data_IF_974066742809
#
_entry.id   IF_974066742809
#
_cell.length_a   1.000
_cell.length_b   1.000
_cell.length_c   1.000
_cell.angle_alpha   90.00
_cell.angle_beta   90.00
_cell.angle_gamma   90.00
#
_symmetry.space_group_name_H-M   'P 1'
#
loop_
_entity.id
_entity.type
_entity.pdbx_description
1 polymer ?
#
# COMPACT_ATOMS: atom_id res chain seq x y z
N UNK A 1 13.59 -18.65 4.77
CA UNK A 1 14.34 -19.76 4.23
C UNK A 1 14.21 -20.88 3.86
N UNK A 2 14.57 -21.77 3.17
CA UNK A 2 14.82 -23.30 3.08
C UNK A 2 15.96 -23.52 2.23
N UNK A 3 16.27 -24.79 3.25
CA UNK A 3 17.88 -25.41 2.09
C UNK A 3 18.13 -26.84 3.01
N UNK A 4 18.22 -27.99 2.34
CA UNK A 4 18.79 -28.56 2.71
C UNK A 4 17.96 -29.98 3.03
N UNK A 5 18.26 -31.37 3.23
CA UNK A 5 16.86 -32.47 3.22
C UNK A 5 17.86 -33.35 4.37
N UNK A 6 19.00 -33.39 4.77
CA UNK A 6 19.47 -34.50 5.86
C UNK A 6 20.52 -33.29 6.80
N UNK A 7 21.16 -33.56 7.87
CA UNK A 7 21.03 -32.63 8.74
C UNK A 7 22.96 -33.49 8.24
N UNK A 8 23.46 -34.12 7.75
CA UNK A 8 24.92 -34.87 7.99
C UNK A 8 25.20 -34.97 6.43
N UNK A 9 24.28 -33.78 5.69
CA UNK A 9 24.70 -33.24 3.98
C UNK A 9 24.61 -32.07 3.40
N UNK A 10 25.85 -31.77 2.99
CA UNK A 10 26.18 -30.13 2.39
C UNK A 10 24.68 -30.33 1.42
N UNK A 11 23.93 -29.22 1.81
CA UNK A 11 22.92 -28.54 0.74
C UNK A 11 23.48 -28.68 -0.88
N UNK A 12 22.61 -28.86 -1.60
CA UNK A 12 22.50 -28.72 -2.58
C UNK A 12 21.42 -27.60 -3.31
N UNK A 13 20.60 -27.02 -2.79
CA UNK A 13 19.70 -26.09 -2.80
C UNK A 13 19.64 -25.48 -1.46
N UNK A 14 19.57 -23.61 -1.90
CA UNK A 14 18.49 -22.86 -0.91
C UNK A 14 17.43 -22.24 -1.57
N UNK A 15 16.45 -21.86 -1.29
CA UNK A 15 15.78 -20.80 -1.69
C UNK A 15 15.27 -19.92 -0.16
N UNK A 16 15.33 -18.63 -0.83
CA UNK A 16 15.29 -17.41 0.45
C UNK A 16 14.04 -16.61 -0.30
N UNK A 17 13.40 -15.88 0.63
CA UNK A 17 11.81 -14.82 0.06
C UNK A 17 12.31 -14.00 1.14
N UNK A 18 12.26 -12.57 0.28
CA UNK A 18 12.33 -11.42 1.13
C UNK A 18 10.99 -10.91 1.11
N UNK A 19 10.51 -9.67 1.69
CA UNK A 19 9.87 -8.72 1.79
C UNK A 19 10.49 -7.39 1.76
N UNK A 20 10.23 -6.42 0.48
CA UNK A 20 10.90 -5.50 0.25
C UNK A 20 9.64 -4.38 0.84
N UNK A 21 10.33 -3.68 1.40
CA UNK A 21 8.84 -2.02 1.56
C UNK A 21 9.64 -0.77 1.37
N UNK A 22 8.93 0.32 0.50
CA UNK A 22 9.90 1.34 1.06
C UNK A 22 8.39 2.88 1.21
N UNK A 23 8.61 3.28 1.52
CA UNK A 23 7.92 4.97 1.56
C UNK A 23 7.74 5.72 0.24
N UNK A 24 9.47 5.27 -0.32
CA UNK A 24 9.78 6.45 -1.17
C UNK A 24 10.20 5.13 -2.43
N UNK A 25 9.38 5.88 -3.62
CA UNK A 25 10.07 5.16 -5.14
C UNK A 25 11.53 5.02 -5.31
N UNK A 26 11.90 5.87 -5.13
CA UNK A 26 13.73 6.03 -5.16
C UNK A 26 14.35 5.49 -4.30
N UNK A 27 14.05 5.32 -2.71
CA UNK A 27 14.78 4.46 -2.11
C UNK A 27 14.24 3.16 -2.61
N UNK A 28 13.07 2.53 -2.63
CA UNK A 28 12.66 0.98 -3.30
C UNK A 28 13.85 0.59 -4.51
N UNK A 29 13.61 1.71 -5.28
CA UNK A 29 14.72 1.44 -6.43
C UNK A 29 16.13 1.12 -6.11
N UNK A 30 16.64 2.20 -5.42
CA UNK A 30 18.00 1.85 -4.87
C UNK A 30 18.18 0.50 -4.24
N UNK A 31 17.60 0.51 -3.20
CA UNK A 31 17.37 -1.08 -2.66
C UNK A 31 17.27 -2.36 -3.86
N UNK A 32 16.39 -2.43 -4.30
CA UNK A 32 16.06 -3.49 -5.84
C UNK A 32 17.74 -3.64 -6.14
N UNK A 33 18.59 -2.16 -6.69
CA UNK A 33 19.49 -2.37 -7.09
C UNK A 33 20.72 -2.86 -6.48
N UNK A 34 21.20 -2.77 -5.44
CA UNK A 34 21.77 -2.96 -4.24
C UNK A 34 21.61 -4.60 -3.77
N UNK A 35 20.18 -5.14 -3.93
CA UNK A 35 20.15 -6.41 -3.88
C UNK A 35 20.66 -7.02 -5.33
N UNK A 36 20.35 -6.69 -6.00
CA UNK A 36 20.89 -7.09 -7.71
C UNK A 36 22.18 -7.31 -7.66
N UNK A 37 23.18 -6.22 -7.14
CA UNK A 37 24.30 -6.18 -7.16
C UNK A 37 25.03 -6.99 -6.15
N UNK A 38 24.30 -7.19 -4.84
CA UNK A 38 24.75 -8.13 -4.16
C UNK A 38 24.71 -9.68 -4.34
N UNK A 39 23.40 -10.03 -5.21
CA UNK A 39 23.64 -11.26 -5.98
C UNK A 39 24.18 -11.25 -6.68
N UNK A 40 24.75 -10.45 -7.93
CA UNK A 40 25.45 -10.29 -9.13
C UNK A 40 27.47 -10.85 -8.52
N UNK A 41 27.59 -10.18 -7.61
CA UNK A 41 28.77 -10.28 -6.79
C UNK A 41 28.86 -11.51 -5.65
N UNK A 42 27.74 -12.42 -5.48
CA UNK A 42 28.07 -13.37 -4.70
C UNK A 42 27.90 -14.11 -5.36
N UNK A 43 27.17 -14.73 -6.63
CA UNK A 43 27.36 -15.82 -8.06
C UNK A 43 28.72 -15.66 -8.56
N UNK A 44 29.36 -14.48 -8.68
CA UNK A 44 30.69 -14.73 -8.95
C UNK A 44 31.53 -15.34 -8.04
N UNK A 45 31.66 -15.40 -6.64
CA UNK A 45 32.46 -16.07 -5.45
C UNK A 45 32.01 -17.54 -5.15
N UNK A 46 30.95 -17.62 -5.43
CA UNK A 46 30.41 -19.04 -5.20
C UNK A 46 29.95 -20.03 -6.65
N UNK A 47 30.26 -20.95 -6.64
CA UNK A 47 30.12 -21.16 -8.17
C UNK A 47 28.36 -22.17 -7.78
N UNK A 48 27.64 -21.75 -8.30
CA UNK A 48 26.16 -22.50 -8.47
C UNK A 48 25.52 -22.10 -9.87
N UNK A 49 24.21 -22.57 -9.85
CA UNK A 49 23.13 -21.79 -10.37
C UNK A 49 22.50 -21.32 -9.93
N UNK A 50 21.99 -19.87 -9.82
CA UNK A 50 21.64 -18.67 -8.86
C UNK A 50 20.22 -18.34 -10.44
N UNK A 51 19.05 -17.82 -9.54
CA UNK A 51 17.85 -17.89 -9.91
C UNK A 51 17.30 -16.27 -8.77
N UNK A 52 17.14 -15.16 -9.39
CA UNK A 52 16.82 -14.19 -8.74
C UNK A 52 15.40 -13.46 -9.36
N UNK A 53 13.87 -13.70 -8.62
CA UNK A 53 12.84 -13.29 -9.03
C UNK A 53 12.26 -12.10 -7.92
N UNK A 54 12.14 -11.17 -8.88
CA UNK A 54 11.17 -10.16 -8.41
C UNK A 54 9.50 -9.95 -8.68
N UNK A 55 9.16 -10.08 -7.52
CA UNK A 55 7.57 -10.58 -7.83
C UNK A 55 6.93 -9.04 -6.98
N UNK A 56 6.15 -8.73 -7.65
CA UNK A 56 4.52 -7.25 -7.78
C UNK A 56 5.68 -6.42 -7.49
N UNK A 57 5.76 -5.38 -8.01
CA UNK A 57 6.20 -3.93 -7.36
C UNK A 57 4.97 -3.06 -7.37
N UNK A 58 3.92 -3.27 -6.07
CA UNK A 58 3.15 -1.85 -6.13
C UNK A 58 3.88 -0.77 -5.49
N UNK A 59 4.06 0.19 -6.18
CA UNK A 59 4.49 1.53 -6.53
C UNK A 59 4.44 1.93 -4.66
N UNK A 60 5.34 2.54 -3.88
CA UNK A 60 5.05 3.27 -2.57
C UNK A 60 4.08 4.50 -3.28
N UNK A 61 2.73 4.77 -2.34
CA UNK A 61 1.78 6.04 -2.69
C UNK A 61 2.19 6.90 -1.59
N UNK A 62 3.00 7.76 -2.18
CA UNK A 62 2.57 9.27 -1.55
C UNK A 62 1.98 10.24 -1.32
N UNK A 63 1.81 11.10 -0.13
CA UNK A 63 0.75 11.79 0.06
C UNK A 63 0.91 13.18 -0.92
N UNK A 64 0.73 12.89 -2.43
CA UNK A 64 1.09 14.39 -3.12
C UNK A 64 0.10 15.36 -2.88
N UNK A 65 0.14 16.52 -3.31
CA UNK A 65 -0.70 17.71 -3.48
C UNK A 65 -2.21 17.09 -3.76
N UNK A 66 -2.06 16.61 -5.21
CA UNK A 66 -3.67 16.43 -5.48
C UNK A 66 -4.32 15.07 -4.79
N UNK A 67 -3.71 14.29 -3.72
CA UNK A 67 -4.61 13.11 -3.22
C UNK A 67 -4.51 14.11 -1.52
N UNK A 68 -3.65 15.05 -1.31
CA UNK A 68 -3.82 15.79 -0.01
C UNK A 68 -5.28 17.03 0.16
N UNK A 69 -5.39 17.52 -1.23
CA UNK A 69 -6.59 18.42 -1.52
C UNK A 69 -7.79 17.26 -1.33
N UNK A 70 -7.40 15.50 -1.92
CA UNK A 70 -9.07 15.19 -2.18
C UNK A 70 -8.99 14.75 -0.45
N UNK A 71 -8.29 14.82 0.41
CA UNK A 71 -7.86 14.11 2.01
C UNK A 71 -8.70 15.16 2.52
N UNK A 72 -8.26 16.88 1.90
CA UNK A 72 -8.94 17.73 2.73
C UNK A 72 -10.69 18.14 2.60
N UNK A 73 -10.89 17.77 1.36
CA UNK A 73 -12.43 17.68 0.94
C UNK A 73 -13.38 16.47 1.47
N UNK A 74 -12.03 15.25 1.84
CA UNK A 74 -12.69 14.44 2.67
C UNK A 74 -13.17 14.92 3.98
N UNK A 75 -12.14 15.59 4.94
CA UNK A 75 -12.16 15.64 6.03
C UNK A 75 -13.07 16.98 5.91
N UNK A 76 -13.36 17.73 5.52
CA UNK A 76 -14.16 19.01 5.36
C UNK A 76 -15.87 18.50 5.44
N UNK A 77 -15.98 17.55 4.60
CA UNK A 77 -17.63 16.70 4.56
C UNK A 77 -17.57 15.78 5.77
N UNK A 78 -16.81 15.65 6.17
CA UNK A 78 -16.76 14.67 7.99
C UNK A 78 -16.85 15.50 8.79
N UNK A 79 -16.83 16.57 8.65
CA UNK A 79 -17.26 17.58 9.66
C UNK A 79 -18.39 18.23 10.25
N UNK A 80 -19.09 18.20 8.80
CA UNK A 80 -20.65 18.62 9.01
C UNK A 80 -21.33 18.10 9.48
N UNK A 81 -20.69 16.48 9.75
CA UNK A 81 -21.10 15.31 10.37
C UNK A 81 -20.98 14.64 11.52
N UNK A 82 -19.94 15.68 12.23
CA UNK A 82 -19.35 15.11 13.48
C UNK A 82 -18.08 13.85 12.92
N UNK A 83 -17.94 13.87 12.04
CA UNK A 83 -17.20 13.03 11.60
C UNK A 83 -15.48 13.33 11.78
N UNK A 84 -14.75 12.90 12.82
CA UNK A 84 -13.32 13.40 13.08
C UNK A 84 -12.47 12.20 11.60
N UNK A 85 -11.99 12.47 10.73
CA UNK A 85 -10.77 11.70 9.67
C UNK A 85 -9.62 12.02 10.03
N UNK A 86 -8.77 11.42 10.19
CA UNK A 86 -7.03 11.05 10.70
C UNK A 86 -6.44 10.31 9.53
N UNK A 87 -5.67 11.14 8.69
CA UNK A 87 -4.56 10.30 8.35
C UNK A 87 -3.62 9.45 9.01
N UNK A 88 -2.82 8.17 8.39
CA UNK A 88 -2.10 7.48 8.78
C UNK A 88 -1.63 6.72 7.33
N UNK A 89 -0.29 6.92 7.45
CA UNK A 89 0.59 6.33 6.83
C UNK A 89 0.71 4.60 7.45
N UNK A 90 0.24 3.51 6.40
CA UNK A 90 0.38 2.20 6.62
C UNK A 90 1.36 0.91 5.89
N UNK A 91 1.72 0.39 6.42
CA UNK A 91 2.62 -0.38 5.41
C UNK A 91 2.59 -0.92 4.82
N UNK A 92 0.82 -1.36 4.25
CA UNK A 92 -0.03 -2.35 3.61
C UNK A 92 0.87 -1.82 2.03
N UNK A 93 -0.78 -2.83 1.33
CA UNK A 93 -0.48 -2.26 0.03
C UNK A 93 -1.61 -2.65 -0.68
N UNK A 94 -2.70 -1.44 -1.27
CA UNK A 94 -3.76 -1.70 -1.44
C UNK A 94 -4.24 -1.10 -3.35
N UNK A 95 -5.21 -2.04 -3.91
CA UNK A 95 -5.88 -1.10 -5.54
C UNK A 95 -5.16 0.18 -5.72
N UNK A 96 -5.62 1.18 -4.81
CA UNK A 96 -4.89 2.96 -4.64
C UNK A 96 -3.76 3.16 -4.84
N UNK A 97 -2.59 2.11 -4.72
CA UNK A 97 -1.09 2.31 -5.11
C UNK A 97 -1.45 2.68 -6.73
N UNK A 98 -2.32 1.13 -7.23
CA UNK A 98 -2.11 0.85 -8.58
C UNK A 98 -2.46 2.44 -9.53
N UNK A 99 -3.72 2.71 -8.89
CA UNK A 99 -3.90 3.98 -9.61
C UNK A 99 -3.66 5.73 -9.40
N UNK A 100 -2.36 5.24 -8.15
CA UNK A 100 -1.33 6.53 -7.84
C UNK A 100 -0.34 6.32 -8.31
N UNK A 101 0.17 5.34 -9.07
CA UNK A 101 0.96 4.83 -9.83
C UNK A 101 0.97 5.50 -11.31
N UNK A 102 -0.12 5.79 -11.83
CA UNK A 102 -0.81 6.37 -13.27
C UNK A 102 -1.29 7.55 -13.03
N UNK A 103 -0.99 8.79 -11.80
CA UNK A 103 -1.31 9.78 -11.53
C UNK A 103 -2.65 9.45 -11.09
N UNK A 104 -3.60 9.00 -10.45
CA UNK A 104 -5.07 9.12 -10.47
C UNK A 104 -4.68 9.85 -8.64
N UNK A 105 -5.42 10.75 -8.40
CA UNK A 105 -5.50 11.11 -6.56
C UNK A 105 -6.56 9.90 -6.11
N UNK A 106 -5.94 9.27 -5.26
CA UNK A 106 -6.43 7.84 -4.36
C UNK A 106 -6.49 8.24 -2.51
N UNK A 107 -7.85 7.95 -2.55
CA UNK A 107 -7.69 7.57 -1.02
C UNK A 107 -8.49 6.51 -1.11
N UNK A 108 -7.48 5.71 0.08
CA UNK A 108 -8.17 4.44 0.35
C UNK A 108 -8.79 4.19 2.07
N UNK A 109 -9.66 3.26 2.30
CA UNK A 109 -10.20 2.76 3.55
C UNK A 109 -10.92 3.87 4.05
N UNK A 110 -11.68 4.06 3.46
CA UNK A 110 -13.13 4.73 3.23
C UNK A 110 -14.22 4.25 3.42
N UNK A 111 -13.89 3.09 3.79
CA UNK A 111 -14.75 1.75 3.95
C UNK A 111 -15.39 1.91 5.41
N UNK A 112 -16.20 0.67 5.79
CA UNK A 112 -16.43 0.84 7.31
C UNK A 112 -16.10 0.86 8.35
N UNK A 113 -15.88 1.72 9.78
CA UNK A 113 -14.79 1.75 10.60
C UNK A 113 -15.18 0.42 11.78
N UNK A 114 -13.95 -0.63 11.75
CA UNK A 114 -13.45 -1.97 11.85
C UNK A 114 -12.26 -2.23 12.52
N UNK A 115 -11.84 -3.21 12.60
CA UNK A 115 -10.12 -3.86 13.08
C UNK A 115 -10.11 -5.23 12.89
N UNK A 116 -8.67 -5.29 13.38
CA UNK A 116 -8.32 -6.74 12.80
C UNK A 116 -8.50 -7.71 11.74
N UNK A 117 -8.31 -6.90 10.71
CA UNK A 117 -8.36 -7.07 9.34
C UNK A 117 -7.45 -8.50 8.68
N UNK A 118 -7.83 -9.26 8.15
CA UNK A 118 -7.28 -10.34 7.57
C UNK A 118 -7.14 -11.67 8.97
N UNK A 119 -7.67 -11.44 10.08
CA UNK A 119 -7.26 -12.28 11.34
C UNK A 119 -9.23 -12.91 11.57
N UNK A 120 -9.04 -14.10 12.33
CA UNK A 120 -10.31 -14.58 12.76
C UNK A 120 -11.08 -13.36 13.61
N UNK A 121 -10.50 -12.34 14.17
CA UNK A 121 -11.23 -11.87 14.78
C UNK A 121 -11.77 -10.40 14.15
N UNK A 122 -11.46 -10.14 12.99
CA UNK A 122 -11.93 -8.90 11.90
C UNK A 122 -13.19 -8.47 12.55
N UNK A 123 -13.58 -7.56 12.58
CA UNK A 123 -14.99 -7.17 13.02
C UNK A 123 -14.88 -5.61 12.07
N UNK A 124 -16.34 -5.01 11.90
CA UNK A 124 -17.21 -3.75 12.14
C UNK A 124 -17.84 -3.55 13.33
N UNK A 125 -17.84 -1.94 13.31
CA UNK A 125 -18.82 -1.02 14.00
C UNK A 125 -20.22 -1.05 13.33
N UNK A 126 -21.48 -1.85 13.68
CA UNK A 126 -22.51 -1.52 13.22
C UNK A 126 -23.15 -0.43 13.52
N UNK A 127 -22.81 0.15 14.63
CA UNK A 127 -23.59 1.97 15.13
C UNK A 127 -22.66 2.61 14.49
N UNK A 128 -21.79 2.50 13.43
CA UNK A 128 -20.73 3.70 12.89
C UNK A 128 -21.33 3.19 11.31
N UNK A 129 -22.29 2.37 10.67
CA UNK A 129 -22.29 1.93 9.59
C UNK A 129 -23.19 3.37 8.78
N UNK A 130 -24.12 3.86 9.26
CA UNK A 130 -24.81 4.67 8.49
C UNK A 130 -24.24 6.03 8.76
N UNK A 131 -23.27 6.61 9.66
CA UNK A 131 -22.59 7.42 10.00
C UNK A 131 -21.24 7.84 8.63
N UNK A 132 -20.44 6.50 8.49
CA UNK A 132 -19.71 6.33 7.54
C UNK A 132 -20.51 6.33 6.18
N UNK A 133 -21.41 5.43 5.59
CA UNK A 133 -21.68 5.65 4.86
C UNK A 133 -22.53 6.73 4.03
N UNK A 134 -23.27 8.10 5.02
CA UNK A 134 -23.48 9.33 4.93
C UNK A 134 -22.48 9.98 4.89
N UNK A 135 -21.24 10.26 5.29
CA UNK A 135 -20.11 10.79 4.78
C UNK A 135 -19.16 10.72 3.91
N UNK A 136 -19.30 9.24 3.51
CA UNK A 136 -19.33 8.64 1.75
C UNK A 136 -19.73 9.57 0.64
N UNK A 137 -20.88 9.47 0.80
CA UNK A 137 -22.01 10.29 0.35
C UNK A 137 -21.85 11.85 -0.11
N UNK A 138 -21.52 12.31 1.16
CA UNK A 138 -21.48 13.59 1.05
C UNK A 138 -20.42 14.17 0.49
N UNK A 139 -18.94 13.41 0.72
CA UNK A 139 -18.07 13.18 -0.21
C UNK A 139 -18.38 13.49 -1.33
N UNK A 140 -18.92 12.34 -2.42
CA UNK A 140 -18.95 12.24 -3.50
C UNK A 140 -19.69 13.36 -3.88
N UNK A 141 -20.65 14.04 -3.37
CA UNK A 141 -21.70 15.03 -3.65
C UNK A 141 -20.69 16.03 -3.59
N UNK A 142 -20.26 16.22 -2.65
CA UNK A 142 -19.28 17.50 -2.48
C UNK A 142 -18.05 17.53 -3.33
N UNK A 143 -17.62 16.43 -4.24
CA UNK A 143 -16.40 16.54 -5.35
C UNK A 143 -17.56 16.97 -6.43
N UNK A 144 -18.53 16.25 -6.64
CA UNK A 144 -19.55 16.76 -7.77
C UNK A 144 -19.70 18.62 -7.75
N UNK A 145 -20.22 19.09 -6.41
CA UNK A 145 -20.62 20.44 -6.73
C UNK A 145 -19.45 21.04 -6.95
N UNK A 146 -18.21 20.91 -6.54
CA UNK A 146 -16.95 21.66 -6.83
C UNK A 146 -16.51 21.21 -8.26
N UNK A 147 -16.93 20.31 -9.10
CA UNK A 147 -16.65 20.48 -10.17
C UNK A 147 -17.55 20.68 -11.24
N UNK A 148 -18.88 20.87 -10.84
CA UNK A 148 -20.02 21.73 -11.51
C UNK A 148 -19.65 23.14 -11.37
N UNK A 149 -18.83 23.41 -10.12
CA UNK A 149 -18.77 24.98 -10.48
C UNK A 149 -17.80 25.40 -10.61
N UNK A 150 -16.61 24.33 -11.43
CA UNK A 150 -15.75 25.06 -12.21
C UNK A 150 -15.76 25.29 -13.37
N UNK A 151 -16.70 24.91 -13.94
CA UNK A 151 -17.68 25.38 -15.45
C UNK A 151 -16.74 25.02 -16.38
N UNK A 152 -16.55 23.71 -16.74
CA UNK A 152 -16.42 23.14 -17.91
C UNK A 152 -17.48 22.90 -19.13
#
# INVERSE_FOLDING_TARGET
LHAGTAANTVPDTAVIGINVRSRSPSLLQQALVSIECLVSDFCCKVPGCYQFHLNTSRSPKDLDGPTEGLLNLYRESGHELGVKTTWRATGGVCDGNTLAAVGLPTLDTLGVVGDNLHTENEYLTISKLLQKAQHNALFVNTICQNWLSKGD
#
